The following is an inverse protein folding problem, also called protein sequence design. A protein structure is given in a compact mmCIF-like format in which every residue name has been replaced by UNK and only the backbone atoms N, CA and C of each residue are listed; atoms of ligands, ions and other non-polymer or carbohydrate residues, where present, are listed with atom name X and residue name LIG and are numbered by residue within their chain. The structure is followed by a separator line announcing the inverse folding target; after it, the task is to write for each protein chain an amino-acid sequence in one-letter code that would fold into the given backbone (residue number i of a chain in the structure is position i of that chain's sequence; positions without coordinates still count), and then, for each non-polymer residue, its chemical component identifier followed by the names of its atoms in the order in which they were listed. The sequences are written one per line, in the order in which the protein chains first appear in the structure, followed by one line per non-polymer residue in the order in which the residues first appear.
data_IF_133257216884
#
_entry.id   IF_133257216884
#
_cell.length_a   1.000
_cell.length_b   1.000
_cell.length_c   1.000
_cell.angle_alpha   90.00
_cell.angle_beta   90.00
_cell.angle_gamma   90.00
#
_symmetry.space_group_name_H-M   'P 1'
#
loop_
_entity.id
_entity.type
_entity.pdbx_description
1 polymer ?
#
# COMPACT_ATOMS: atom_id res chain seq x y z
N UNK A 1 -1.65 27.12 -27.57
CA UNK A 1 -1.65 26.67 -26.38
C UNK A 1 -1.78 24.95 -26.45
N UNK A 2 -0.72 24.89 -25.43
CA UNK A 2 -0.53 23.52 -24.97
C UNK A 2 -1.31 22.79 -23.96
N UNK A 3 -1.77 21.74 -23.89
CA UNK A 3 -3.20 21.07 -22.96
C UNK A 3 -2.22 20.19 -22.07
N UNK A 4 -1.58 20.48 -21.03
CA UNK A 4 -1.26 19.72 -19.76
C UNK A 4 -2.41 18.54 -19.11
N UNK A 5 -2.49 17.46 -19.43
CA UNK A 5 -2.79 16.23 -18.55
C UNK A 5 -2.20 15.59 -17.62
N UNK A 6 -2.58 15.83 -16.21
CA UNK A 6 -1.79 15.27 -14.90
C UNK A 6 -2.74 14.11 -14.20
N UNK A 7 -1.97 13.01 -14.69
CA UNK A 7 -2.40 11.82 -13.92
C UNK A 7 -1.74 11.57 -12.52
N UNK A 8 -2.34 10.59 -12.12
CA UNK A 8 -2.29 9.99 -10.47
C UNK A 8 -1.52 8.57 -11.37
N UNK A 9 -0.14 8.33 -10.31
CA UNK A 9 0.22 6.90 -10.59
C UNK A 9 -0.50 5.73 -10.26
N UNK A 10 -0.57 5.35 -9.05
CA UNK A 10 -0.89 4.31 -8.21
C UNK A 10 -2.28 3.57 -8.37
N UNK A 11 -3.26 3.17 -8.98
CA UNK A 11 -3.82 3.06 -9.36
C UNK A 11 -5.03 3.61 -10.59
N UNK A 12 -4.06 4.32 -11.31
CA UNK A 12 -4.42 5.04 -12.71
C UNK A 12 -3.05 4.19 -13.44
N UNK A 13 -2.07 4.71 -13.28
CA UNK A 13 -0.61 4.29 -14.34
C UNK A 13 -0.44 2.93 -14.13
N UNK A 14 -0.12 2.28 -12.60
CA UNK A 14 0.11 1.14 -12.11
C UNK A 14 -0.64 0.65 -11.52
N UNK A 15 -0.95 -0.71 -11.98
CA UNK A 15 -1.73 -1.59 -11.01
C UNK A 15 -0.93 -2.35 -9.69
N UNK A 16 -1.50 -1.81 -8.44
CA UNK A 16 -1.36 -2.26 -7.23
C UNK A 16 -2.02 -3.80 -7.17
N UNK A 17 -2.68 -4.24 -7.77
CA UNK A 17 -2.83 -6.15 -7.79
C UNK A 17 -2.40 -6.40 -7.99
N UNK A 18 -1.25 -6.06 -8.90
CA UNK A 18 0.44 -7.10 -9.49
C UNK A 18 0.64 -7.83 -8.10
N UNK A 19 0.86 -6.92 -6.42
CA UNK A 19 1.77 -7.57 -5.75
C UNK A 19 1.04 -8.76 -5.43
N UNK A 20 -0.58 -9.06 -5.37
CA UNK A 20 -0.92 -10.10 -5.21
C UNK A 20 -0.58 -11.24 -5.40
N UNK A 21 -0.07 -11.20 -6.73
CA UNK A 21 0.46 -12.44 -7.37
C UNK A 21 1.67 -13.08 -6.77
N UNK A 22 2.34 -12.09 -6.51
CA UNK A 22 3.63 -12.38 -5.88
C UNK A 22 3.46 -12.63 -3.81
N UNK A 23 2.95 -12.11 -3.55
CA UNK A 23 1.69 -12.55 -1.97
C UNK A 23 1.77 -13.90 -2.22
N UNK A 24 0.58 -14.32 -2.97
CA UNK A 24 0.29 -15.80 -3.48
C UNK A 24 1.54 -16.79 -3.01
N UNK A 25 2.45 -16.84 -3.74
CA UNK A 25 3.95 -17.34 -3.69
C UNK A 25 4.24 -17.62 -2.15
N UNK A 26 4.08 -16.75 -1.33
CA UNK A 26 4.41 -16.34 -0.02
C UNK A 26 3.36 -16.65 1.13
N UNK A 27 2.40 -16.36 1.14
CA UNK A 27 1.23 -16.49 1.90
C UNK A 27 -0.16 -16.85 1.70
N UNK A 28 -0.30 -17.84 0.18
CA UNK A 28 -0.94 -18.21 -0.35
C UNK A 28 -2.33 -17.96 -0.28
N UNK A 29 -3.97 -18.37 -0.08
CA UNK A 29 -4.97 -18.04 -0.04
C UNK A 29 -5.20 -16.81 0.32
N UNK A 30 -4.36 -16.65 1.15
CA UNK A 30 -4.22 -14.93 2.25
C UNK A 30 -4.34 -13.91 1.68
N UNK A 31 -3.60 -14.09 0.57
CA UNK A 31 -2.72 -12.94 -0.19
C UNK A 31 -3.56 -11.80 -0.98
N UNK A 32 -4.84 -11.72 -1.41
CA UNK A 32 -5.69 -11.12 -1.82
C UNK A 32 -6.29 -9.96 -0.26
N UNK A 33 -6.84 -10.72 0.82
CA UNK A 33 -6.94 -10.06 1.87
C UNK A 33 -5.67 -9.75 2.42
N UNK A 34 -4.61 -10.01 2.32
CA UNK A 34 -3.20 -9.07 2.94
C UNK A 34 -3.34 -8.26 1.83
N UNK A 35 -3.40 -7.97 0.81
CA UNK A 35 -2.73 -7.25 -0.22
C UNK A 35 -4.10 -5.58 0.17
N UNK A 36 -5.43 -6.25 0.01
CA UNK A 36 -6.51 -5.24 0.21
C UNK A 36 -6.18 -4.62 1.76
N UNK A 37 -6.09 -5.04 2.38
CA UNK A 37 -5.39 -4.26 4.08
C UNK A 37 -4.62 -3.72 4.12
N UNK A 38 -3.28 -3.99 3.31
CA UNK A 38 -1.85 -2.86 3.02
C UNK A 38 -2.54 -2.19 2.51
N UNK A 39 -2.56 -1.95 1.10
CA UNK A 39 -2.97 -0.89 0.37
C UNK A 39 -4.50 -0.20 1.51
N UNK A 40 -5.67 -0.30 2.15
CA UNK A 40 -6.36 0.52 2.99
C UNK A 40 -5.23 0.96 3.97
N UNK A 41 -4.29 0.34 5.01
CA UNK A 41 -3.59 0.67 5.46
C UNK A 41 -2.50 1.92 5.61
N UNK A 42 -2.08 1.53 4.08
CA UNK A 42 -0.74 2.72 3.38
C UNK A 42 -1.83 3.98 3.02
N UNK A 43 -2.78 3.73 2.60
CA UNK A 43 -3.56 4.84 2.42
C UNK A 43 -4.25 6.22 3.67
N UNK A 44 -4.83 5.24 4.52
CA UNK A 44 -5.03 5.69 5.98
C UNK A 44 -4.19 6.24 6.71
N UNK A 45 -2.75 5.46 6.40
CA UNK A 45 -1.64 6.12 7.15
C UNK A 45 -1.10 7.44 6.68
N UNK A 46 -1.10 7.35 5.06
CA UNK A 46 -0.77 8.69 4.48
C UNK A 46 -1.82 9.88 4.55
N UNK A 47 -3.02 9.59 5.14
CA UNK A 47 -3.80 11.13 5.44
C UNK A 47 -3.89 11.30 6.83
N UNK A 48 -3.71 9.74 7.53
CA UNK A 48 -3.63 10.41 8.93
C UNK A 48 -2.34 11.21 9.21
N UNK A 49 -1.29 10.94 8.83
CA UNK A 49 0.42 11.55 8.81
C UNK A 49 0.13 13.46 8.18
N UNK A 50 -0.76 13.37 7.34
CA UNK A 50 -1.14 14.66 6.41
C UNK A 50 -1.80 15.33 7.64
N UNK A 51 -2.71 14.62 8.33
CA UNK A 51 -3.29 15.77 9.11
C UNK A 51 -3.01 15.80 10.46
N UNK A 52 -2.05 15.07 11.01
CA UNK A 52 -1.80 15.17 11.62
C UNK A 52 -0.37 16.59 11.76
N UNK A 53 -0.10 16.84 10.54
CA UNK A 53 1.13 17.37 10.54
C UNK A 53 2.23 16.78 10.81
N UNK A 54 2.38 15.37 10.42
CA UNK A 54 3.96 14.48 10.86
C UNK A 54 4.16 13.95 8.98
N UNK A 55 4.04 14.57 8.20
CA UNK A 55 4.69 13.90 6.76
C UNK A 55 5.56 12.62 7.07
N UNK A 56 5.98 12.01 5.96
CA UNK A 56 6.58 10.83 6.27
C UNK A 56 6.83 10.58 4.80
N UNK A 57 7.85 9.98 4.34
CA UNK A 57 7.78 9.54 3.21
C UNK A 57 6.79 8.56 2.33
N UNK A 58 6.40 8.69 0.99
CA UNK A 58 5.72 7.25 0.99
C UNK A 58 6.36 5.89 0.97
N UNK A 59 7.76 5.65 0.91
CA UNK A 59 7.88 4.06 1.22
C UNK A 59 7.55 3.82 2.80
N UNK A 60 7.98 5.03 3.68
CA UNK A 60 8.16 4.65 5.07
C UNK A 60 6.75 4.28 5.65
N UNK A 61 5.66 5.52 5.03
CA UNK A 61 4.24 4.78 4.66
C UNK A 61 4.17 3.27 4.22
N UNK A 62 4.55 3.33 3.55
CA UNK A 62 4.28 1.58 2.65
C UNK A 62 4.64 0.50 3.50
N UNK A 63 5.94 1.09 4.56
CA UNK A 63 6.36 -0.43 5.32
C UNK A 63 5.79 -0.26 6.33
N UNK A 64 5.34 0.63 6.95
CA UNK A 64 4.49 1.05 8.25
C UNK A 64 3.24 -0.08 7.97
N UNK A 65 2.90 0.16 6.79
CA UNK A 65 1.19 -0.40 6.90
C UNK A 65 1.36 -1.51 6.64
N UNK A 66 2.46 -2.25 5.98
CA UNK A 66 3.26 -4.00 5.81
C UNK A 66 3.03 -4.57 7.13
N UNK A 67 3.90 -3.74 7.86
CA UNK A 67 4.34 -4.20 9.61
C UNK A 67 3.04 -4.44 9.90
N UNK A 68 2.16 -3.67 10.21
CA UNK A 68 0.27 -4.09 10.39
C UNK A 68 -0.04 -5.36 10.13
N UNK A 69 0.48 -5.36 8.46
CA UNK A 69 -0.66 -6.65 7.79
C UNK A 69 0.18 -8.03 8.24
N UNK A 70 1.78 -7.53 8.74
CA UNK A 70 2.22 -8.73 8.75
C UNK A 70 2.06 -9.00 10.54
N UNK A 71 1.94 -8.28 11.18
CA UNK A 71 0.98 -8.49 13.11
C UNK A 71 -0.01 -9.07 12.74
N UNK A 72 -1.26 -8.43 11.88
CA UNK A 72 -2.20 -8.81 11.75
C UNK A 72 -2.43 -10.18 11.31
N UNK A 73 -1.66 -10.57 10.09
CA UNK A 73 -1.85 -12.27 9.44
C UNK A 73 -0.72 -12.80 10.09
N UNK A 74 -0.24 -12.72 11.21
CA UNK A 74 0.97 -13.51 11.91
C UNK A 74 1.77 -13.81 10.68
N UNK A 75 2.74 -12.95 9.84
CA UNK A 75 3.13 -13.51 9.07
C UNK A 75 5.02 -12.69 9.11
N UNK A 76 5.95 -12.96 8.52
CA UNK A 76 7.05 -12.21 8.65
C UNK A 76 7.54 -11.79 7.07
N UNK A 77 7.21 -10.71 6.61
CA UNK A 77 7.49 -10.13 5.43
C UNK A 77 8.11 -8.97 5.12
N UNK A 78 8.26 -7.50 6.10
CA UNK A 78 8.82 -6.94 6.52
C UNK A 78 10.12 -6.94 7.11
#
# INVERSE_FOLDING_TARGET
MALTLAFDVYGTLIDTQGVVTALQGVIGDKAAAFSHTWRDKQLEYSFRRGLMQRYENFAVVTRNALDYCCALYGTDLS
#
